data_IF_918115766476
#
_entry.id   IF_918115766476
#
_cell.length_a   1.000
_cell.length_b   1.000
_cell.length_c   1.000
_cell.angle_alpha   90.00
_cell.angle_beta   90.00
_cell.angle_gamma   90.00
#
_symmetry.space_group_name_H-M   'P 1'
#
loop_
_entity.id
_entity.type
_entity.pdbx_description
1 polymer ?
#
# COMPACT_ATOMS: atom_id res chain seq x y z
N UNK A 1 8.30 11.60 -21.20
CA UNK A 1 8.46 11.62 -19.81
C UNK A 1 9.73 10.06 -19.75
N UNK A 2 10.73 10.24 -19.48
CA UNK A 2 12.08 8.94 -19.65
C UNK A 2 11.35 7.64 -19.06
N UNK A 3 11.26 6.47 -19.45
CA UNK A 3 11.34 4.94 -19.12
C UNK A 3 12.42 4.57 -18.50
N UNK A 4 13.05 5.33 -17.45
CA UNK A 4 13.87 4.72 -16.61
C UNK A 4 13.54 4.38 -14.88
N UNK A 5 12.38 4.85 -14.77
CA UNK A 5 12.25 4.33 -13.53
C UNK A 5 11.70 2.76 -12.98
N UNK A 6 12.63 1.73 -12.94
CA UNK A 6 12.16 0.36 -12.65
C UNK A 6 12.15 0.20 -11.21
N UNK A 7 10.58 0.42 -11.02
CA UNK A 7 10.59 -0.03 -9.13
C UNK A 7 10.00 -1.76 -9.21
N UNK A 8 11.09 -2.22 -7.81
CA UNK A 8 11.13 -3.54 -8.09
C UNK A 8 10.69 -3.76 -6.73
N UNK A 9 10.32 -5.04 -6.24
CA UNK A 9 9.99 -5.40 -5.31
C UNK A 9 10.51 -6.69 -4.97
N UNK A 10 11.70 -6.42 -4.20
CA UNK A 10 12.88 -7.86 -3.84
C UNK A 10 12.43 -8.29 -2.18
N UNK A 11 12.18 -9.72 -1.95
CA UNK A 11 11.95 -10.13 -0.66
C UNK A 11 13.01 -10.95 -0.33
N UNK A 12 13.41 -10.72 1.10
CA UNK A 12 14.18 -10.75 1.74
C UNK A 12 13.96 -11.94 3.10
N UNK A 13 14.41 -13.15 3.68
CA UNK A 13 13.69 -13.92 4.63
C UNK A 13 15.17 -13.92 5.94
N UNK A 14 14.39 -13.78 6.80
CA UNK A 14 15.66 -13.94 7.77
C UNK A 14 15.60 -15.11 7.70
N UNK A 15 16.73 -16.01 7.87
CA UNK A 15 16.71 -17.54 8.50
C UNK A 15 18.12 -17.07 9.08
N UNK A 16 18.22 -18.29 10.40
CA UNK A 16 19.27 -18.70 10.93
C UNK A 16 20.46 -17.44 10.97
N UNK A 17 19.75 -16.32 11.60
CA UNK A 17 20.68 -14.96 11.92
C UNK A 17 21.26 -14.71 10.55
N UNK A 18 20.65 -15.04 9.27
CA UNK A 18 21.11 -14.60 7.90
C UNK A 18 20.25 -13.70 7.41
N UNK A 19 20.40 -12.87 6.70
CA UNK A 19 19.31 -12.61 5.58
C UNK A 19 19.60 -13.38 4.04
N UNK A 20 18.20 -14.16 3.45
CA UNK A 20 18.17 -14.78 2.21
C UNK A 20 17.51 -13.86 1.33
N UNK A 21 17.96 -13.80 0.13
CA UNK A 21 17.32 -13.57 -1.11
C UNK A 21 16.23 -14.30 -1.45
N UNK A 22 14.85 -13.74 -1.68
CA UNK A 22 14.20 -14.81 -1.90
C UNK A 22 13.48 -14.68 -3.89
N UNK A 23 14.63 -13.18 -4.07
CA UNK A 23 13.95 -13.06 -5.71
C UNK A 23 13.34 -12.00 -5.94
N UNK A 24 12.88 -11.50 -7.20
CA UNK A 24 12.17 -10.98 -7.56
C UNK A 24 11.03 -10.51 -7.16
N UNK A 25 9.56 -10.32 -6.53
CA UNK A 25 7.93 -10.58 -6.35
C UNK A 25 7.53 -9.79 -7.36
N UNK A 26 7.72 -8.38 -7.82
CA UNK A 26 7.26 -7.71 -8.36
C UNK A 26 8.37 -7.18 -9.63
N UNK A 27 8.13 -7.23 -10.77
CA UNK A 27 9.44 -6.63 -12.02
C UNK A 27 8.38 -5.28 -12.83
N UNK A 28 9.25 -4.90 -13.97
CA UNK A 28 8.78 -3.26 -14.74
C UNK A 28 7.32 -3.48 -14.95
N UNK A 29 6.80 -5.21 -15.26
CA UNK A 29 5.26 -5.04 -16.11
C UNK A 29 4.39 -5.58 -15.48
N UNK A 30 4.41 -5.44 -14.16
CA UNK A 30 3.40 -5.45 -13.16
C UNK A 30 2.31 -4.83 -13.28
N UNK A 31 2.30 -3.51 -14.70
CA UNK A 31 1.44 -2.70 -14.75
C UNK A 31 1.20 -1.51 -13.92
N UNK A 32 1.72 -1.40 -12.59
CA UNK A 32 2.40 -0.64 -11.60
C UNK A 32 3.10 0.54 -12.00
N UNK A 33 3.04 1.65 -12.26
CA UNK A 33 3.58 2.60 -12.58
C UNK A 33 3.74 3.98 -11.34
N UNK A 34 5.35 4.28 -11.05
CA UNK A 34 6.21 3.08 -10.60
C UNK A 34 5.78 2.99 -8.98
N UNK A 35 6.13 1.78 -8.59
CA UNK A 35 5.91 0.95 -7.20
C UNK A 35 6.51 2.28 -5.88
N UNK A 36 5.57 2.58 -5.29
CA UNK A 36 6.34 3.40 -4.53
C UNK A 36 6.23 2.83 -2.78
N UNK A 37 4.97 2.29 -2.11
CA UNK A 37 4.56 2.39 -0.99
C UNK A 37 3.89 0.82 -0.99
N UNK A 38 4.40 0.19 0.53
CA UNK A 38 3.81 -0.95 0.98
C UNK A 38 3.84 -1.38 1.95
N UNK A 39 2.42 -2.21 2.18
CA UNK A 39 1.80 -2.68 3.86
C UNK A 39 2.71 -4.22 4.00
N UNK A 40 2.70 -3.90 5.04
CA UNK A 40 2.87 -5.89 5.92
C UNK A 40 1.71 -5.80 6.96
N UNK A 41 0.92 -7.15 7.20
CA UNK A 41 0.19 -7.40 7.62
C UNK A 41 -0.56 -8.85 7.51
N UNK A 42 -1.24 -9.27 8.48
CA UNK A 42 -1.97 -10.41 8.11
C UNK A 42 -3.47 -10.24 7.92
N UNK A 43 -3.73 -10.00 6.90
CA UNK A 43 -5.25 -8.97 6.43
C UNK A 43 -6.16 -10.26 6.05
N UNK A 44 -6.03 -11.59 6.01
CA UNK A 44 -6.66 -12.80 6.01
C UNK A 44 -6.65 -13.36 7.23
N UNK A 45 -6.16 -13.08 8.27
CA UNK A 45 -5.90 -14.00 10.05
C UNK A 45 -5.72 -15.12 9.34
N UNK A 46 -4.72 -15.63 8.65
CA UNK A 46 -4.63 -17.08 8.57
C UNK A 46 -2.81 -17.22 9.52
N UNK A 47 -2.64 -16.23 9.98
CA UNK A 47 -1.21 -15.91 10.92
C UNK A 47 -0.05 -15.67 10.18
N UNK A 48 0.02 -15.55 8.17
CA UNK A 48 0.81 -15.08 8.26
C UNK A 48 0.87 -13.77 7.44
N UNK A 49 1.90 -13.25 7.25
CA UNK A 49 2.25 -11.65 6.88
C UNK A 49 1.99 -11.52 5.43
N UNK A 50 1.07 -10.62 5.03
CA UNK A 50 0.58 -10.91 3.30
C UNK A 50 1.33 -9.37 3.31
N UNK A 51 1.49 -9.23 2.06
CA UNK A 51 1.81 -7.73 1.71
C UNK A 51 1.08 -7.34 0.84
N UNK A 52 1.36 -5.99 0.80
CA UNK A 52 -0.39 -4.88 0.05
C UNK A 52 0.95 -3.53 -1.01
N UNK A 53 0.95 -3.82 -2.16
CA UNK A 53 1.88 -3.18 -2.85
C UNK A 53 1.32 -2.01 -3.80
N UNK A 54 1.30 -0.69 -3.63
CA UNK A 54 0.60 0.38 -4.07
C UNK A 54 2.11 0.58 -5.05
N UNK A 55 1.28 1.33 -6.38
CA UNK A 55 1.80 2.52 -7.48
C UNK A 55 1.56 3.63 -7.00
N UNK A 56 2.92 4.44 -7.62
CA UNK A 56 3.44 5.34 -6.45
C UNK A 56 2.92 6.99 -7.72
N UNK A 57 3.13 7.01 -9.03
CA UNK A 57 1.96 7.54 -9.95
C UNK A 57 1.11 7.20 -10.82
N UNK A 58 0.33 7.41 -10.46
CA UNK A 58 -0.77 7.85 -11.90
C UNK A 58 -0.08 8.76 -12.77
N UNK A 59 -0.56 8.28 -14.35
CA UNK A 59 0.15 9.71 -15.26
C UNK A 59 -0.83 10.77 -15.08
N UNK A 60 -0.51 11.62 -15.62
CA UNK A 60 -1.21 12.95 -15.48
C UNK A 60 -2.65 12.67 -16.57
N UNK A 61 -3.03 12.32 -17.54
CA UNK A 61 -3.54 11.99 -18.36
C UNK A 61 -4.83 11.08 -17.55
N UNK A 62 -4.99 10.54 -16.35
CA UNK A 62 -5.85 9.52 -15.85
C UNK A 62 -5.88 7.73 -16.82
N UNK A 63 -4.86 7.66 -17.51
CA UNK A 63 -4.81 6.40 -18.76
C UNK A 63 -4.48 5.51 -17.78
N UNK A 64 -4.07 5.52 -16.62
CA UNK A 64 -3.15 4.77 -15.70
C UNK A 64 -3.20 5.13 -14.57
N UNK A 65 -4.64 4.49 -13.72
CA UNK A 65 -4.79 5.54 -12.28
C UNK A 65 -3.71 4.35 -11.09
N UNK A 66 -4.11 5.01 -10.01
CA UNK A 66 -3.36 4.50 -9.24
C UNK A 66 -3.95 3.08 -8.94
N UNK A 67 -3.00 1.87 -8.45
CA UNK A 67 -3.37 0.63 -8.00
C UNK A 67 -2.78 0.31 -6.98
N UNK A 68 -3.66 -1.19 -6.29
CA UNK A 68 -2.83 -1.32 -5.53
C UNK A 68 -3.14 -2.99 -5.43
N UNK A 69 -2.14 -3.70 -5.38
CA UNK A 69 -2.17 -5.22 -5.55
C UNK A 69 -2.05 -6.19 -3.95
N UNK A 70 -2.76 -6.67 -3.82
CA UNK A 70 -2.54 -7.66 -2.50
C UNK A 70 -1.22 -9.12 -2.81
N UNK A 71 -0.73 -9.36 -2.03
CA UNK A 71 -0.21 -10.75 -1.97
C UNK A 71 0.05 -11.56 -0.95
N UNK A 72 -0.55 -12.25 -0.76
CA UNK A 72 -0.93 -13.14 0.54
C UNK A 72 0.20 -14.62 0.30
N UNK A 73 0.82 -14.49 2.08
CA UNK A 73 2.05 -15.39 1.87
C UNK A 73 1.46 -16.66 2.04
N UNK A 74 1.66 -17.53 1.57
CA UNK A 74 1.21 -19.46 1.80
C UNK A 74 1.50 -19.92 2.92
N UNK A 75 0.59 -20.61 4.05
CA UNK A 75 0.94 -21.22 5.12
C UNK A 75 2.57 -21.69 5.26
N UNK A 76 3.19 -21.73 6.07
CA UNK A 76 4.27 -22.39 6.91
C UNK A 76 5.38 -21.54 5.81
N UNK A 77 5.74 -20.30 5.98
CA UNK A 77 6.60 -19.64 5.29
C UNK A 77 6.20 -19.66 3.33
N UNK A 78 5.48 -20.24 2.94
CA UNK A 78 5.63 -20.29 0.79
C UNK A 78 5.50 -19.25 0.99
N UNK A 79 5.49 -19.09 -0.46
CA UNK A 79 5.52 -17.99 -1.30
C UNK A 79 4.23 -17.35 -1.24
N UNK A 80 5.03 -15.83 -1.46
CA UNK A 80 3.72 -14.54 -1.78
C UNK A 80 2.86 -15.22 -3.16
N UNK A 81 1.81 -15.31 -3.05
CA UNK A 81 0.65 -15.39 -4.31
C UNK A 81 -0.42 -14.00 -4.19
N UNK A 82 0.14 -13.48 -5.52
CA UNK A 82 -1.04 -12.52 -6.27
C UNK A 82 -2.56 -13.08 -5.94
N UNK A 83 -3.38 -11.92 -5.13
CA UNK A 83 -4.85 -12.32 -4.81
C UNK A 83 -5.22 -11.19 -6.17
N UNK A 84 -5.25 -11.59 -7.08
CA UNK A 84 -6.35 -10.80 -8.06
C UNK A 84 -7.44 -10.24 -8.20
N UNK A 85 -8.30 -10.90 -7.52
CA UNK A 85 -9.93 -10.73 -6.65
C UNK A 85 -9.91 -9.65 -5.53
N UNK A 86 -9.17 -9.49 -5.53
CA UNK A 86 -8.76 -8.29 -4.16
C UNK A 86 -8.46 -7.15 -4.03
N UNK A 87 -8.16 -6.85 -5.71
CA UNK A 87 -7.52 -5.24 -5.69
C UNK A 87 -8.30 -4.25 -4.91
N UNK A 88 -7.17 -3.59 -4.54
CA UNK A 88 -7.15 -2.41 -4.03
C UNK A 88 -7.63 -0.74 -4.41
N UNK A 89 -8.82 -0.32 -4.32
CA UNK A 89 -9.57 0.22 -5.45
C UNK A 89 -8.48 1.57 -5.09
N UNK A 90 -8.42 2.51 -5.21
CA UNK A 90 -7.79 4.00 -5.54
C UNK A 90 -8.33 4.83 -6.04
N UNK A 91 -9.48 4.96 -5.66
CA UNK A 91 -10.37 6.06 -7.19
C UNK A 91 -9.83 7.35 -7.02
N UNK A 92 -9.57 7.76 -8.23
CA UNK A 92 -9.15 9.32 -8.24
C UNK A 92 -7.73 9.54 -7.62
N UNK A 93 -7.05 9.06 -7.58
CA UNK A 93 -5.60 8.96 -7.02
C UNK A 93 -4.59 9.41 -8.16
N UNK A 94 -3.93 10.09 -7.97
CA UNK A 94 -3.05 10.69 -8.59
C UNK A 94 -1.16 10.07 -8.34
N UNK A 95 -1.05 9.58 -7.15
CA UNK A 95 -0.23 8.98 -6.30
C UNK A 95 -0.83 8.14 -4.97
N UNK A 96 0.56 7.51 -4.70
CA UNK A 96 0.58 6.95 -3.06
C UNK A 96 1.73 7.51 -2.84
N UNK A 97 1.82 8.15 -1.40
CA UNK A 97 2.90 8.93 -0.91
C UNK A 97 3.22 8.28 0.44
N UNK A 98 2.11 7.70 1.14
CA UNK A 98 2.57 7.01 2.19
C UNK A 98 1.12 5.32 2.05
N UNK A 99 1.31 4.51 2.97
CA UNK A 99 0.30 3.67 3.34
C UNK A 99 0.96 2.51 4.78
N UNK A 100 -0.56 2.15 5.21
CA UNK A 100 0.09 1.68 6.69
C UNK A 100 -1.25 0.97 7.03
N UNK A 101 -1.14 -0.08 7.65
CA UNK A 101 -2.20 -1.40 7.89
C UNK A 101 -2.40 -1.44 9.47
N UNK A 102 -3.55 -0.64 10.11
CA UNK A 102 -4.16 -0.77 11.29
C UNK A 102 -5.60 -1.30 11.35
N UNK A 103 -5.45 -2.51 12.62
CA UNK A 103 -7.46 -2.47 12.87
C UNK A 103 -7.84 -1.28 13.54
N UNK A 104 -8.60 -0.12 12.84
CA UNK A 104 -8.79 1.17 13.69
C UNK A 104 -10.43 0.92 13.93
N UNK A 105 -11.16 -0.48 14.23
CA UNK A 105 -12.39 -0.19 14.91
C UNK A 105 -12.64 -1.03 15.71
N UNK A 106 -11.43 -2.21 15.81
CA UNK A 106 -11.31 -2.92 17.04
C UNK A 106 -11.91 -4.46 16.11
N UNK A 107 -12.27 -4.74 15.01
CA UNK A 107 -13.17 -5.46 14.60
C UNK A 107 -12.19 -6.61 13.99
N UNK A 108 -11.01 -6.87 14.52
CA UNK A 108 -9.67 -7.98 14.33
C UNK A 108 -9.48 -8.03 12.94
N UNK A 109 -9.43 -7.22 11.83
CA UNK A 109 -9.53 -6.95 10.40
C UNK A 109 -8.04 -5.58 10.42
N UNK A 110 -7.44 -5.90 9.70
CA UNK A 110 -6.53 -4.79 9.28
C UNK A 110 -7.39 -4.00 8.23
N UNK A 111 -8.02 -3.02 8.41
CA UNK A 111 -7.39 -1.82 7.65
C UNK A 111 -6.34 -0.92 6.85
N UNK A 112 -6.62 -0.22 5.84
CA UNK A 112 -5.53 0.63 5.16
C UNK A 112 -5.58 2.08 5.36
N UNK A 113 -4.88 2.58 5.09
CA UNK A 113 -4.49 4.16 5.40
C UNK A 113 -3.49 4.51 4.41
N UNK A 114 -3.54 5.15 3.38
CA UNK A 114 -2.28 6.06 2.35
C UNK A 114 -3.06 7.46 2.39
N UNK A 115 -1.45 7.96 2.39
CA UNK A 115 -1.35 9.65 1.72
C UNK A 115 -1.01 9.71 0.58
N UNK A 116 -1.65 10.89 -0.17
CA UNK A 116 -1.45 11.35 -1.50
C UNK A 116 -0.98 12.74 -1.56
N UNK A 117 -0.63 13.40 -2.04
CA UNK A 117 -0.26 14.62 -2.37
C UNK A 117 -1.33 15.92 -2.85
N UNK A 118 -2.11 15.38 -3.22
CA UNK A 118 -3.29 16.24 -3.43
C UNK A 118 -3.31 16.62 -5.04
N UNK A 119 -4.09 17.11 -5.99
CA UNK A 119 -4.00 17.49 -7.38
C UNK A 119 -2.64 18.45 -7.55
N UNK A 120 -2.32 18.44 -8.71
CA UNK A 120 -0.53 19.51 -9.45
C UNK A 120 -1.03 20.90 -8.33
N UNK A 121 -0.40 21.56 -8.14
CA UNK A 121 -0.59 22.96 -7.20
C UNK A 121 -1.45 22.97 -6.15
N UNK A 122 -1.85 22.11 -5.43
CA UNK A 122 -2.21 21.72 -4.32
C UNK A 122 -0.88 21.51 -2.91
N UNK A 123 -1.32 21.99 -1.92
CA UNK A 123 -0.16 22.47 -0.98
C UNK A 123 -0.89 21.27 0.19
N UNK A 124 -2.22 20.74 0.03
CA UNK A 124 -3.28 19.65 0.92
C UNK A 124 -2.57 18.16 0.30
N UNK A 125 -1.80 17.71 1.12
CA UNK A 125 -1.92 16.30 1.62
C UNK A 125 -2.88 15.42 2.08
N UNK A 126 -3.69 14.43 1.71
CA UNK A 126 -4.65 13.79 2.38
C UNK A 126 -4.75 12.68 2.09
N UNK A 127 -5.58 12.01 3.59
CA UNK A 127 -5.47 10.57 4.26
C UNK A 127 -6.98 9.86 3.37
N UNK A 128 -6.72 9.10 2.97
CA UNK A 128 -8.00 7.95 2.49
C UNK A 128 -8.09 6.84 3.52
N UNK A 129 -8.81 6.23 4.43
CA UNK A 129 -9.19 5.39 4.85
C UNK A 129 -9.97 4.03 4.16
N UNK A 130 -9.44 3.17 3.79
CA UNK A 130 -9.91 1.83 3.41
C UNK A 130 -9.64 0.74 4.23
N UNK A 131 -11.82 0.60 4.74
CA UNK A 131 -12.12 0.00 5.50
C UNK A 131 -11.86 -1.97 5.13
N UNK A 132 -11.42 -2.57 5.62
CA UNK A 132 -11.42 -4.08 5.04
C UNK A 132 -12.60 -4.84 5.79
N UNK A 133 -13.46 -5.46 4.45
CA UNK A 133 -15.12 -6.09 4.75
C UNK A 133 -14.52 -7.32 5.09
N UNK A 134 -15.72 -8.56 5.86
CA UNK A 134 -15.34 -9.42 6.13
C UNK A 134 -15.49 -10.30 4.95
N UNK A 135 -15.34 -10.12 3.99
CA UNK A 135 -15.14 -10.50 2.68
C UNK A 135 -13.81 -10.30 2.06
N UNK A 136 -12.99 -10.08 2.59
CA UNK A 136 -11.17 -9.25 2.73
C UNK A 136 -11.86 -8.23 1.91
N UNK A 137 -12.62 -7.84 0.95
CA UNK A 137 -12.77 -6.76 0.08
C UNK A 137 -12.37 -5.34 0.73
N UNK A 138 -11.39 -4.58 0.58
CA UNK A 138 -11.44 -2.76 0.97
C UNK A 138 -12.91 -2.01 0.56
N UNK A 139 -13.25 -0.92 1.03
CA UNK A 139 -14.18 -0.28 0.83
C UNK A 139 -13.06 1.14 1.73
N UNK A 140 -14.15 2.26 0.97
CA UNK A 140 -13.76 3.18 1.35
C UNK A 140 -14.93 4.19 2.67
N UNK A 141 -13.82 4.01 4.12
CA UNK A 141 -15.07 4.68 4.93
C UNK A 141 -15.06 5.79 4.89
N UNK A 142 -13.67 6.52 4.99
CA UNK A 142 -14.06 8.08 5.25
C UNK A 142 -12.87 8.88 4.41
N UNK A 143 -13.05 9.84 3.75
CA UNK A 143 -11.38 10.94 3.57
C UNK A 143 -11.51 11.88 4.99
N UNK A 144 -10.41 11.69 5.36
CA UNK A 144 -9.96 12.92 6.46
C UNK A 144 -9.23 13.65 5.60
N UNK A 145 -9.56 15.16 5.94
CA UNK A 145 -9.04 16.00 5.65
C UNK A 145 -7.63 16.33 6.55
N UNK A 146 -7.06 15.79 6.72
CA UNK A 146 -5.59 16.18 7.79
C UNK A 146 -4.97 17.49 6.74
N UNK A 147 -4.76 18.67 6.92
CA UNK A 147 -4.08 19.31 6.67
C UNK A 147 -2.87 19.24 7.53
N UNK A 148 -2.36 18.04 6.91
CA UNK A 148 -1.14 17.67 7.33
C UNK A 148 0.12 18.83 6.48
N UNK A 149 0.59 19.68 7.36
CA UNK A 149 1.59 20.36 6.31
C UNK A 149 3.15 19.59 6.25
N UNK A 150 2.70 18.42 5.76
CA UNK A 150 3.56 18.30 4.93
C UNK A 150 4.43 18.41 3.97
N UNK A 151 5.87 18.79 4.51
CA UNK A 151 6.68 19.28 3.59
C UNK A 151 6.76 19.07 1.96
N UNK A 152 6.45 20.49 1.25
CA UNK A 152 5.71 20.58 -0.22
C UNK A 152 7.05 20.07 -1.08
N UNK A 153 7.91 19.52 -0.60
CA UNK A 153 8.94 19.03 -1.13
C UNK A 153 9.27 17.40 -1.30
N UNK A 154 8.01 16.96 -0.70
CA UNK A 154 7.71 15.34 -1.16
C UNK A 154 8.63 14.50 -1.26
N UNK A 155 8.49 13.87 -0.26
CA UNK A 155 8.75 12.55 0.49
C UNK A 155 7.69 12.08 2.17
N UNK A 156 6.72 12.07 2.24
CA UNK A 156 6.33 12.22 3.46
C UNK A 156 6.80 10.82 4.06
N UNK A 157 7.65 10.39 5.48
CA UNK A 157 7.23 9.35 6.22
C UNK A 157 5.67 8.59 5.64
N UNK A 158 5.13 7.18 5.43
CA UNK A 158 3.80 7.00 6.08
C UNK A 158 3.43 7.08 6.63
N UNK A 159 1.88 7.24 6.59
CA UNK A 159 0.86 7.43 8.09
C UNK A 159 1.54 6.46 8.70
N UNK A 160 1.87 7.00 10.61
CA UNK A 160 2.18 5.99 11.43
C UNK A 160 1.07 6.39 12.26
N UNK A 161 0.35 5.51 12.76
CA UNK A 161 -0.86 5.40 13.76
C UNK A 161 -0.49 4.49 15.10
N UNK A 162 -0.96 4.61 16.24
CA UNK A 162 -0.40 4.62 17.37
C UNK A 162 -2.14 4.31 17.85
N UNK A 163 -2.68 3.22 18.45
CA UNK A 163 -3.26 2.87 19.43
C UNK A 163 -2.92 3.85 20.90
N UNK A 164 -3.86 4.40 21.38
CA UNK A 164 -3.57 5.10 22.71
C UNK A 164 -4.75 4.90 24.08
N UNK A 165 -5.83 3.85 23.66
CA UNK A 165 -6.64 3.61 24.55
C UNK A 165 -6.98 2.23 24.94
N UNK A 166 -6.04 1.28 24.02
CA UNK A 166 -5.74 -0.31 24.41
C UNK A 166 -7.18 -1.06 24.66
#
# INVERSE_FOLDING_TARGET
>A
FGTNNSSVVRLFRFIGGRFVDQGLLLDRHAGLLPIAKFAVGDFNADGTMDLIVASGWADPWNSYPARARYFQQLPRGGALQERVAQEVALPGLNAVVGMTAVDMDGDGRLDLIYSWPGLWGGSDGRLLILKQLQNGSFEKSSELFAQLDADVDGFSAGPKVLDFDG
#
